data_IF_516965539495
#
_entry.id   IF_516965539495
#
_cell.length_a   1.000
_cell.length_b   1.000
_cell.length_c   1.000
_cell.angle_alpha   90.00
_cell.angle_beta   90.00
_cell.angle_gamma   90.00
#
_symmetry.space_group_name_H-M   'P 1'
#
loop_
_entity.id
_entity.type
_entity.pdbx_description
1 polymer ?
#
# COMPACT_ATOMS: atom_id res chain seq x y z
N UNK A 1 -20.12 -4.87 -8.20
CA UNK A 1 -19.26 -5.52 -6.79
C UNK A 1 -17.62 -4.55 -6.68
N UNK A 2 -17.04 -3.97 -5.90
CA UNK A 2 -15.87 -3.82 -5.90
C UNK A 2 -15.45 -4.08 -5.44
N UNK A 3 -14.09 -4.82 -6.06
CA UNK A 3 -13.51 -5.63 -5.59
C UNK A 3 -12.36 -4.43 -5.25
N UNK A 4 -12.18 -5.12 -3.43
CA UNK A 4 -11.06 -4.36 -2.56
C UNK A 4 -9.93 -5.45 -2.05
N UNK A 5 -8.76 -5.29 -2.51
CA UNK A 5 -8.00 -6.33 -1.44
C UNK A 5 -6.61 -5.78 -1.07
N UNK A 6 -7.33 -5.76 0.65
CA UNK A 6 -6.08 -5.40 2.19
C UNK A 6 -5.10 -6.91 1.85
N UNK A 7 -3.56 -6.23 2.02
CA UNK A 7 -2.95 -6.80 2.50
C UNK A 7 -2.26 -6.39 3.79
N UNK A 8 -1.79 -6.92 4.49
CA UNK A 8 -1.26 -6.58 6.06
C UNK A 8 -0.04 -7.53 6.11
N UNK A 9 0.82 -6.66 6.62
CA UNK A 9 2.20 -6.70 7.16
C UNK A 9 2.93 -6.21 8.54
N UNK A 10 3.45 -6.94 9.03
CA UNK A 10 4.64 -6.76 10.35
C UNK A 10 5.59 -5.58 10.15
N UNK A 11 5.78 -5.76 8.74
CA UNK A 11 7.30 -4.70 8.19
C UNK A 11 6.61 -3.54 7.56
N UNK A 12 7.15 -2.46 7.75
CA UNK A 12 7.09 -1.39 7.32
C UNK A 12 7.22 -1.36 5.89
N UNK A 13 8.08 -2.04 5.50
CA UNK A 13 9.38 -1.94 4.58
C UNK A 13 8.42 -2.66 3.40
N UNK A 14 8.05 -3.98 4.06
CA UNK A 14 7.46 -4.63 2.78
C UNK A 14 6.11 -4.16 2.37
N UNK A 15 5.60 -3.59 3.40
CA UNK A 15 3.88 -3.03 2.90
C UNK A 15 4.54 -1.96 1.89
N UNK A 16 5.59 -0.70 1.69
CA UNK A 16 5.64 -0.24 1.04
C UNK A 16 6.33 -0.74 -0.39
N UNK A 17 7.05 -1.89 -0.20
CA UNK A 17 7.42 -2.64 -1.68
C UNK A 17 6.67 -3.00 -2.08
N UNK A 18 5.37 -4.04 -1.29
CA UNK A 18 4.30 -4.41 -2.10
C UNK A 18 3.64 -3.36 -2.76
N UNK A 19 3.52 -2.14 -2.27
CA UNK A 19 2.97 -0.56 -3.25
C UNK A 19 3.19 -0.28 -4.50
N UNK A 20 4.60 -0.10 -4.08
CA UNK A 20 5.35 0.15 -5.12
C UNK A 20 5.42 -0.61 -6.51
N UNK A 21 5.56 -2.39 -5.98
CA UNK A 21 5.31 -3.69 -7.09
C UNK A 21 4.29 -3.32 -8.01
N UNK A 22 2.66 -3.16 -7.25
CA UNK A 22 1.42 -2.98 -7.98
C UNK A 22 1.49 -2.08 -8.70
N UNK A 23 1.83 -0.74 -8.46
CA UNK A 23 1.78 0.28 -9.07
C UNK A 23 2.85 0.17 -10.60
N UNK A 24 4.01 -0.20 -10.15
CA UNK A 24 4.96 -0.64 -11.30
C UNK A 24 4.04 -1.79 -12.09
N UNK A 25 3.26 -3.03 -11.85
CA UNK A 25 2.66 -3.65 -12.55
C UNK A 25 1.41 -3.35 -13.10
N UNK A 26 0.63 -2.72 -12.41
CA UNK A 26 -0.71 -2.25 -13.27
C UNK A 26 -1.43 -0.74 -12.90
N UNK A 27 -0.29 0.20 -13.22
CA UNK A 27 -0.16 1.58 -12.85
C UNK A 27 -1.33 2.05 -12.07
N UNK A 28 -1.51 3.11 -12.18
CA UNK A 28 -2.05 4.42 -10.79
C UNK A 28 -1.48 4.73 -10.16
N UNK A 29 -2.07 5.29 -9.04
CA UNK A 29 -1.19 6.06 -8.03
C UNK A 29 -1.05 5.22 -6.44
N UNK A 30 -0.53 5.39 -5.61
CA UNK A 30 0.21 4.87 -4.59
C UNK A 30 0.12 6.37 -2.98
N UNK A 31 -0.50 6.47 -2.20
CA UNK A 31 -0.63 7.19 -1.20
C UNK A 31 0.31 5.99 0.14
N UNK A 32 1.29 7.07 0.69
CA UNK A 32 1.81 6.17 1.77
C UNK A 32 0.95 7.55 2.88
N UNK A 33 0.65 6.70 4.10
CA UNK A 33 0.55 7.40 5.35
C UNK A 33 0.62 6.35 6.70
N UNK A 34 1.63 7.37 6.98
CA UNK A 34 2.61 6.88 8.48
C UNK A 34 1.82 7.22 9.72
N UNK A 35 1.94 6.66 10.39
CA UNK A 35 1.31 6.86 11.93
C UNK A 35 2.51 6.95 12.83
N UNK A 36 2.39 7.97 13.38
CA UNK A 36 3.35 8.89 13.92
C UNK A 36 3.73 7.75 15.65
N UNK A 37 2.45 7.27 15.50
CA UNK A 37 2.65 6.95 17.58
C UNK A 37 2.86 5.12 16.97
N UNK A 38 2.46 4.50 16.22
CA UNK A 38 2.49 3.54 16.33
C UNK A 38 3.72 2.42 15.67
N UNK A 39 4.43 2.88 15.09
CA UNK A 39 5.22 2.67 13.51
C UNK A 39 4.79 1.81 13.07
N UNK A 40 3.91 2.31 12.04
CA UNK A 40 2.50 1.71 11.06
C UNK A 40 2.83 2.76 9.88
N UNK A 41 2.77 1.70 8.75
CA UNK A 41 2.59 2.68 7.77
C UNK A 41 0.86 1.74 6.92
N UNK A 42 0.03 2.84 6.36
CA UNK A 42 -1.10 2.19 5.23
C UNK A 42 -0.43 2.82 3.73
N UNK A 43 -0.03 1.63 3.01
CA UNK A 43 0.29 2.28 1.87
C UNK A 43 -1.39 1.69 1.04
N UNK A 44 -2.03 2.54 0.36
CA UNK A 44 -2.80 2.88 -0.24
C UNK A 44 -2.74 3.05 -2.18
N UNK A 45 -3.22 2.18 -3.01
CA UNK A 45 -2.77 2.30 -4.47
C UNK A 45 -4.66 2.46 -4.94
N UNK A 46 -4.63 2.84 -6.06
CA UNK A 46 -5.98 3.15 -7.02
C UNK A 46 -5.34 2.69 -7.98
N UNK A 47 -6.01 2.15 -9.00
CA UNK A 47 -5.89 2.00 -10.32
C UNK A 47 -6.85 2.82 -11.08
N UNK A 48 -6.54 4.01 -12.26
CA UNK A 48 -6.91 4.77 -13.01
C UNK A 48 -8.19 3.63 -13.74
#
# INVERSE_FOLDING_TARGET
GSGNIVVSTTNEKMAQRIGKAVKKAFSGDVAYHWSHDNKLIRVEWVRE
#
